data_IF_729798743240
#
_entry.id   IF_729798743240
#
_cell.length_a   1.000
_cell.length_b   1.000
_cell.length_c   1.000
_cell.angle_alpha   90.00
_cell.angle_beta   90.00
_cell.angle_gamma   90.00
#
_symmetry.space_group_name_H-M   'P 1'
#
loop_
_entity.id
_entity.type
_entity.pdbx_description
1 polymer ?
#
# COMPACT_ATOMS: atom_id res chain seq x y z
N UNK A 1 -53.44 -2.80 24.80
CA UNK A 1 -51.51 -2.85 25.20
C UNK A 1 -50.19 -3.25 24.05
N UNK A 2 -50.38 -4.48 23.27
CA UNK A 2 -50.07 -5.07 22.75
C UNK A 2 -49.27 -3.30 21.48
N UNK A 3 -50.60 -2.55 20.96
CA UNK A 3 -50.43 -1.85 19.62
C UNK A 3 -49.53 -0.65 20.06
N UNK A 4 -48.98 -0.18 21.47
CA UNK A 4 -48.01 0.53 21.90
C UNK A 4 -46.97 -0.26 21.95
N UNK A 5 -46.87 -1.30 22.49
CA UNK A 5 -45.21 -2.26 22.08
C UNK A 5 -44.84 -2.14 20.70
N UNK A 6 -45.86 -2.45 19.75
CA UNK A 6 -45.48 -2.62 18.07
C UNK A 6 -44.90 -1.03 17.62
N UNK A 7 -45.91 -0.37 18.29
CA UNK A 7 -45.60 1.05 17.52
C UNK A 7 -44.38 1.44 18.58
N UNK A 8 -43.72 1.11 19.79
CA UNK A 8 -42.44 1.08 20.15
C UNK A 8 -41.11 1.22 19.48
N UNK A 9 -41.33 -0.57 18.82
CA UNK A 9 -40.70 -1.55 17.99
C UNK A 9 -40.27 -0.64 16.99
N UNK A 10 -41.27 -0.56 16.51
CA UNK A 10 -41.25 0.97 14.74
C UNK A 10 -39.99 1.61 15.14
N UNK A 11 -40.53 2.18 16.16
CA UNK A 11 -40.22 3.62 16.11
C UNK A 11 -38.42 3.04 16.42
N UNK A 12 -38.32 2.15 17.49
CA UNK A 12 -36.90 1.57 17.60
C UNK A 12 -35.93 1.45 16.43
N UNK A 13 -37.16 0.29 15.43
CA UNK A 13 -36.53 -0.27 14.34
C UNK A 13 -35.75 1.10 13.39
N UNK A 14 -36.76 1.50 13.69
CA UNK A 14 -36.90 3.27 12.45
C UNK A 14 -35.66 4.00 13.18
N UNK A 15 -34.90 3.95 14.08
CA UNK A 15 -34.26 5.56 14.51
C UNK A 15 -32.65 4.11 14.56
N UNK A 16 -32.54 3.23 14.41
CA UNK A 16 -31.82 2.60 13.86
C UNK A 16 -31.10 2.39 12.25
N UNK A 17 -32.18 2.42 11.96
CA UNK A 17 -32.25 2.81 9.87
C UNK A 17 -31.94 4.83 9.61
N UNK A 18 -32.39 5.43 10.35
CA UNK A 18 -32.53 6.63 10.05
C UNK A 18 -30.91 7.23 10.49
N UNK A 19 -30.44 6.57 11.58
CA UNK A 19 -29.05 7.51 12.10
C UNK A 19 -27.87 6.45 11.76
N UNK A 20 -27.59 5.48 11.21
CA UNK A 20 -26.74 4.44 11.30
C UNK A 20 -26.64 3.61 9.53
N UNK A 21 -27.53 3.46 8.64
CA UNK A 21 -27.72 2.63 7.41
C UNK A 21 -27.64 3.17 6.63
N UNK A 22 -28.70 4.87 6.55
CA UNK A 22 -28.83 5.61 5.52
C UNK A 22 -27.45 6.58 5.30
N UNK A 23 -26.74 6.90 6.90
CA UNK A 23 -25.68 7.93 6.17
C UNK A 23 -24.75 7.27 5.57
N UNK A 24 -24.07 6.15 5.90
CA UNK A 24 -22.98 5.65 4.91
C UNK A 24 -23.14 4.76 3.70
N UNK A 25 -24.55 5.16 3.34
CA UNK A 25 -25.25 3.97 1.89
C UNK A 25 -24.79 2.52 2.21
N UNK A 26 -24.82 2.22 3.46
CA UNK A 26 -24.60 0.83 3.35
C UNK A 26 -26.03 -0.47 4.32
N UNK A 27 -25.51 -1.55 3.74
CA UNK A 27 -26.36 -2.46 4.47
C UNK A 27 -26.42 -2.98 6.04
N UNK A 28 -26.45 -2.22 6.86
CA UNK A 28 -25.94 -2.74 8.11
C UNK A 28 -26.97 -3.30 8.79
N UNK A 29 -26.88 -4.62 9.00
CA UNK A 29 -28.02 -5.53 9.99
C UNK A 29 -28.04 -5.21 11.56
N UNK A 30 -26.52 -4.87 12.02
CA UNK A 30 -26.68 -4.97 13.68
C UNK A 30 -26.07 -3.83 13.97
N UNK A 31 -25.54 -2.87 15.00
CA UNK A 31 -24.98 -2.20 15.60
C UNK A 31 -24.87 -2.87 16.93
N UNK A 32 -23.50 -2.76 17.66
CA UNK A 32 -22.38 -2.95 18.40
C UNK A 32 -22.04 -1.64 19.39
N UNK A 33 -21.83 -1.14 20.61
CA UNK A 33 -20.97 -0.15 21.11
C UNK A 33 -19.89 -0.91 22.39
N UNK A 34 -18.88 -0.25 21.85
CA UNK A 34 -17.78 -0.34 23.30
C UNK A 34 -17.19 0.77 23.64
N UNK A 35 -17.28 0.85 25.34
CA UNK A 35 -16.59 2.08 26.02
C UNK A 35 -16.27 1.55 27.13
N UNK A 36 -15.60 2.24 27.63
CA UNK A 36 -14.72 1.59 29.21
C UNK A 36 -15.56 2.03 29.85
N UNK A 37 -16.56 3.33 29.70
CA UNK A 37 -17.33 3.53 30.62
C UNK A 37 -18.93 2.79 30.26
N UNK A 38 -19.35 1.84 29.63
CA UNK A 38 -20.14 0.61 29.72
C UNK A 38 -20.50 0.06 30.55
N UNK A 39 -21.34 -0.75 30.94
CA UNK A 39 -21.51 -1.75 31.81
C UNK A 39 -21.52 -3.48 31.54
N UNK A 40 -20.86 -3.45 30.20
CA UNK A 40 -20.58 -4.53 29.77
C UNK A 40 -22.15 -5.68 29.34
N UNK A 41 -23.07 -5.58 29.40
CA UNK A 41 -24.00 -6.13 29.43
C UNK A 41 -24.03 -6.55 28.02
N UNK A 42 -24.53 -5.66 27.15
CA UNK A 42 -25.12 -6.52 25.68
C UNK A 42 -24.65 -5.93 24.60
N UNK A 43 -24.18 -4.41 24.47
CA UNK A 43 -23.41 -3.69 23.50
C UNK A 43 -24.49 -2.78 22.69
N UNK A 44 -25.75 -2.70 22.98
CA UNK A 44 -26.88 -2.43 22.13
C UNK A 44 -27.12 -0.96 22.65
N UNK A 45 -26.60 -0.39 23.48
CA UNK A 45 -26.83 1.10 23.63
C UNK A 45 -24.99 1.24 24.50
N UNK A 46 -25.00 2.85 24.62
CA UNK A 46 -23.60 3.20 25.29
C UNK A 46 -23.60 3.03 26.74
N UNK A 47 -24.97 2.97 27.32
CA UNK A 47 -24.80 2.42 28.39
C UNK A 47 -24.70 0.84 28.56
N UNK A 48 -24.99 0.13 27.98
CA UNK A 48 -24.85 -1.14 27.79
C UNK A 48 -23.96 -1.61 27.38
N UNK A 49 -22.90 -0.48 26.54
CA UNK A 49 -21.81 -0.95 25.74
C UNK A 49 -20.76 -1.96 26.54
N UNK A 50 -20.44 -2.75 25.69
CA UNK A 50 -19.40 -3.86 25.69
C UNK A 50 -18.22 -3.18 26.57
N UNK A 51 -17.65 -3.69 27.21
CA UNK A 51 -15.82 -2.64 27.77
C UNK A 51 -14.61 -3.26 26.93
N UNK A 52 -14.79 -4.03 26.09
CA UNK A 52 -13.66 -4.52 25.44
C UNK A 52 -14.43 -4.66 24.12
N UNK A 53 -13.26 -4.50 22.91
CA UNK A 53 -13.58 -4.72 21.56
C UNK A 53 -14.01 -6.12 20.83
N UNK A 54 -13.07 -7.39 22.21
CA UNK A 54 -13.06 -8.75 22.10
C UNK A 54 -14.93 -9.11 22.46
N UNK A 55 -15.15 -8.96 23.07
CA UNK A 55 -16.76 -8.72 23.12
C UNK A 55 -17.51 -8.58 22.66
N UNK A 56 -17.60 -7.22 22.13
CA UNK A 56 -18.21 -7.03 20.59
C UNK A 56 -17.74 -7.99 19.33
N UNK A 57 -16.56 -8.26 18.80
CA UNK A 57 -16.15 -9.43 17.93
C UNK A 57 -17.25 -10.57 18.45
N UNK A 58 -16.92 -10.91 19.52
CA UNK A 58 -17.31 -12.39 19.99
C UNK A 58 -18.72 -12.28 19.53
N UNK A 59 -19.77 -11.16 19.76
CA UNK A 59 -21.07 -11.18 19.50
C UNK A 59 -21.48 -10.81 18.35
N UNK A 60 -20.44 -10.12 17.85
CA UNK A 60 -20.76 -9.97 16.00
C UNK A 60 -21.21 -11.42 15.27
N UNK A 61 -22.32 -11.19 14.37
CA UNK A 61 -23.08 -12.32 13.52
C UNK A 61 -21.79 -12.55 12.34
N UNK A 62 -21.54 -14.34 12.46
CA UNK A 62 -20.62 -14.67 11.22
C UNK A 62 -21.84 -15.10 10.16
N UNK A 63 -22.84 -14.82 10.23
CA UNK A 63 -23.98 -15.05 8.63
C UNK A 63 -23.45 -14.36 8.02
N UNK A 64 -23.42 -15.14 6.41
CA UNK A 64 -22.85 -14.48 5.49
C UNK A 64 -23.70 -13.05 4.79
N UNK A 65 -24.84 -12.88 5.11
CA UNK A 65 -25.49 -11.75 5.24
C UNK A 65 -26.15 -10.52 5.71
N UNK A 66 -24.98 -10.89 7.43
CA UNK A 66 -25.35 -9.86 8.06
C UNK A 66 -23.94 -8.80 7.99
N UNK A 67 -24.19 -7.88 8.28
CA UNK A 67 -22.76 -7.07 8.80
C UNK A 67 -23.47 -6.15 10.18
N UNK A 68 -22.21 -6.19 10.93
CA UNK A 68 -22.62 -5.68 12.47
C UNK A 68 -21.52 -4.23 12.80
N UNK A 69 -21.89 -3.14 12.30
CA UNK A 69 -21.49 -2.34 12.89
C UNK A 69 -20.80 -2.01 14.29
N UNK A 70 -19.69 -1.88 14.47
CA UNK A 70 -18.94 -1.93 15.79
C UNK A 70 -18.46 -0.69 16.01
N UNK A 71 -19.45 0.10 16.72
CA UNK A 71 -18.66 1.73 17.35
C UNK A 71 -17.94 2.04 18.49
N UNK A 72 -16.85 2.19 18.60
CA UNK A 72 -15.63 2.14 19.76
C UNK A 72 -15.57 3.61 20.13
N UNK A 73 -15.95 3.90 21.46
CA UNK A 73 -15.56 5.08 21.96
C UNK A 73 -14.39 5.38 22.59
N UNK A 74 -13.86 6.43 22.29
CA UNK A 74 -12.32 6.84 22.99
C UNK A 74 -12.18 5.78 24.09
N UNK A 75 -10.63 5.78 24.34
CA UNK A 75 -10.24 5.41 25.70
C UNK A 75 -9.37 5.62 26.13
N UNK A 76 -9.13 6.09 27.82
CA UNK A 76 -7.84 7.13 28.61
C UNK A 76 -6.76 6.55 28.11
N UNK A 77 -6.35 5.16 27.97
CA UNK A 77 -5.24 4.76 27.36
C UNK A 77 -5.50 3.93 26.33
N UNK A 78 -5.93 2.60 26.55
CA UNK A 78 -5.88 1.84 24.87
C UNK A 78 -6.97 0.87 25.26
N UNK A 79 -7.57 0.14 24.69
CA UNK A 79 -8.44 -1.44 24.42
C UNK A 79 -7.53 -2.62 24.52
N UNK A 80 -7.61 -3.56 25.00
CA UNK A 80 -6.33 -4.62 25.09
C UNK A 80 -7.38 -5.70 24.80
N UNK A 81 -6.78 -5.92 24.01
CA UNK A 81 -7.02 -7.60 23.26
C UNK A 81 -6.29 -8.52 24.24
N UNK A 82 -5.11 -8.54 24.89
CA UNK A 82 -5.24 -9.47 25.96
C UNK A 82 -5.12 -11.33 25.61
N UNK A 83 -4.98 -11.38 24.23
CA UNK A 83 -5.60 -12.68 23.48
C UNK A 83 -3.85 -13.43 23.58
N UNK A 84 -3.74 -14.54 23.40
CA UNK A 84 -1.90 -15.25 22.62
C UNK A 84 -2.69 -15.67 21.25
N UNK A 85 -1.31 -15.85 20.88
CA UNK A 85 -1.34 -16.01 19.48
C UNK A 85 -2.00 -15.17 18.50
N UNK A 86 -2.42 -15.67 17.51
CA UNK A 86 -3.27 -14.91 16.51
C UNK A 86 -4.77 -14.61 16.47
N UNK A 87 -5.03 -13.77 17.38
CA UNK A 87 -6.59 -13.36 18.05
C UNK A 87 -7.66 -13.33 16.75
N UNK A 88 -8.22 -14.38 16.46
CA UNK A 88 -8.89 -14.69 15.15
C UNK A 88 -10.72 -14.60 14.77
N UNK A 89 -11.39 -13.32 14.40
CA UNK A 89 -12.23 -13.42 14.37
C UNK A 89 -13.74 -13.90 12.76
N UNK A 90 -14.06 -14.53 12.78
CA UNK A 90 -14.76 -15.06 11.56
C UNK A 90 -15.94 -13.96 11.33
N UNK A 91 -16.56 -12.99 11.96
CA UNK A 91 -17.67 -11.99 12.34
C UNK A 91 -17.28 -11.15 11.31
N UNK A 92 -18.87 -10.40 10.41
CA UNK A 92 -18.77 -9.35 9.36
C UNK A 92 -18.69 -7.93 10.25
N UNK A 93 -18.03 -7.26 10.19
CA UNK A 93 -17.75 -6.15 10.89
C UNK A 93 -17.54 -4.75 10.11
N UNK A 94 -17.73 -3.87 10.85
CA UNK A 94 -17.33 -3.12 10.44
C UNK A 94 -17.06 -2.17 11.95
N UNK A 95 -15.50 -2.08 12.01
CA UNK A 95 -14.97 -1.38 14.10
C UNK A 95 -14.89 0.05 12.93
N UNK A 96 -15.09 0.85 13.87
CA UNK A 96 -15.78 2.32 13.76
C UNK A 96 -14.98 3.25 14.82
N UNK A 97 -14.11 3.85 15.09
CA UNK A 97 -13.71 4.72 15.86
C UNK A 97 -14.20 6.08 15.87
N UNK A 98 -14.41 6.31 17.12
CA UNK A 98 -15.14 8.10 16.90
C UNK A 98 -13.80 8.92 16.58
N UNK A 99 -12.43 8.93 16.68
CA UNK A 99 -10.57 9.53 16.46
C UNK A 99 -9.83 8.75 16.70
N UNK A 100 -8.38 8.75 15.34
CA UNK A 100 -7.91 7.50 15.73
C UNK A 100 -6.90 7.57 16.68
N UNK A 101 -6.56 8.85 16.86
CA UNK A 101 -5.55 9.06 18.51
C UNK A 101 -6.15 8.66 19.60
N UNK A 102 -7.68 9.08 19.78
CA UNK A 102 -8.05 8.17 21.42
C UNK A 102 -8.85 7.57 20.94
N UNK A 103 -8.96 6.23 20.39
CA UNK A 103 -9.53 4.46 20.11
C UNK A 103 -8.18 3.94 19.28
N UNK A 104 -7.11 4.08 20.58
CA UNK A 104 -5.92 2.94 20.52
C UNK A 104 -6.64 1.98 20.54
N UNK A 105 -6.24 0.62 19.88
CA UNK A 105 -6.35 -1.15 19.93
C UNK A 105 -5.09 -1.56 20.21
N UNK A 106 -4.55 -2.23 21.53
CA UNK A 106 -3.75 -3.29 21.30
C UNK A 106 -3.62 -4.65 21.73
N UNK A 107 -2.58 -5.53 21.62
CA UNK A 107 -2.13 -6.36 22.77
C UNK A 107 -1.50 -7.23 22.85
N UNK A 108 -1.44 -7.00 24.38
CA UNK A 108 -0.28 -6.66 25.45
C UNK A 108 0.06 -8.04 26.21
N UNK A 109 -0.76 -9.17 25.34
CA UNK A 109 -0.88 -10.49 25.75
C UNK A 109 1.20 -10.57 25.48
N UNK A 110 1.70 -11.27 26.42
CA UNK A 110 3.30 -11.59 26.10
C UNK A 110 3.30 -12.79 25.12
N UNK A 111 2.78 -13.63 24.36
CA UNK A 111 2.49 -14.51 23.54
C UNK A 111 1.79 -14.31 22.64
N UNK A 112 1.27 -13.18 22.04
CA UNK A 112 0.34 -12.85 21.24
C UNK A 112 1.13 -12.34 19.91
N UNK A 113 1.09 -13.04 18.52
CA UNK A 113 1.70 -12.68 17.29
C UNK A 113 0.81 -11.92 16.46
N UNK A 114 -0.26 -11.01 16.41
CA UNK A 114 -1.10 -10.64 16.34
C UNK A 114 -1.58 -9.45 17.34
N UNK A 115 -2.49 -8.41 16.79
CA UNK A 115 -3.34 -7.44 17.44
C UNK A 115 -4.75 -8.10 17.21
N UNK A 116 -5.35 -8.25 16.20
CA UNK A 116 -6.34 -9.19 15.54
C UNK A 116 -6.06 -9.41 14.49
N UNK A 117 -6.83 -10.88 13.95
CA UNK A 117 -7.37 -11.55 12.42
C UNK A 117 -8.59 -11.54 12.25
N UNK A 118 -9.12 -10.78 11.35
CA UNK A 118 -10.37 -11.12 10.68
C UNK A 118 -10.44 -11.60 9.31
N UNK A 119 -11.09 -12.62 9.49
CA UNK A 119 -11.76 -13.65 8.43
C UNK A 119 -13.39 -13.22 8.01
N UNK A 120 -13.85 -12.53 8.07
CA UNK A 120 -15.11 -12.42 7.63
C UNK A 120 -14.69 -11.17 7.13
N UNK A 121 -15.93 -10.40 6.01
CA UNK A 121 -16.12 -9.83 5.46
C UNK A 121 -15.99 -8.49 6.67
N UNK A 122 -15.01 -7.83 6.51
CA UNK A 122 -14.63 -6.75 7.25
C UNK A 122 -14.06 -5.23 6.94
N UNK A 123 -14.60 -3.97 7.21
CA UNK A 123 -13.73 -3.05 7.16
C UNK A 123 -13.39 -2.40 8.49
N UNK A 124 -12.30 -1.30 8.52
CA UNK A 124 -11.76 -0.44 9.50
C UNK A 124 -11.80 0.97 9.74
N UNK A 125 -12.28 1.23 10.37
CA UNK A 125 -12.34 3.39 10.30
C UNK A 125 -11.58 3.80 11.18
N UNK A 126 -11.24 4.84 11.53
CA UNK A 126 -10.91 5.59 12.13
C UNK A 126 -10.52 5.17 13.68
N UNK A 127 -9.28 4.08 13.69
CA UNK A 127 -8.72 3.50 14.55
C UNK A 127 -7.16 3.64 14.84
N UNK A 128 -6.61 3.65 15.65
CA UNK A 128 -5.08 3.39 16.21
C UNK A 128 -4.57 1.86 16.37
N UNK A 129 -3.81 1.20 15.81
CA UNK A 129 -3.32 -0.23 16.42
C UNK A 129 -2.13 0.63 16.70
N UNK A 130 -1.73 0.09 17.76
CA UNK A 130 -0.34 0.06 18.49
C UNK A 130 0.35 -1.44 18.59
N UNK A 131 1.51 -1.59 17.96
CA UNK A 131 1.77 -2.69 18.21
C UNK A 131 2.82 -3.57 18.90
N UNK A 132 3.29 -2.34 19.93
CA UNK A 132 3.84 -2.35 21.35
C UNK A 132 5.04 -3.00 21.03
N UNK A 133 6.06 -4.00 21.95
CA UNK A 133 6.80 -4.23 21.91
C UNK A 133 7.03 -5.60 21.84
N UNK A 134 8.03 -6.58 21.08
CA UNK A 134 8.09 -7.39 20.47
C UNK A 134 8.09 -7.25 19.21
N UNK A 135 7.51 -8.57 18.28
CA UNK A 135 7.08 -9.24 17.32
C UNK A 135 5.34 -9.36 16.80
N UNK A 136 5.11 -8.67 17.05
CA UNK A 136 3.52 -8.52 17.57
C UNK A 136 3.30 -7.45 15.87
N UNK A 137 1.97 -8.83 15.27
CA UNK A 137 1.28 -8.28 13.93
C UNK A 137 0.42 -6.63 14.16
N UNK A 138 -0.02 -6.00 13.29
CA UNK A 138 -0.91 -5.17 13.91
C UNK A 138 -2.72 -6.17 13.65
N UNK A 139 -2.95 -5.78 12.24
CA UNK A 139 -4.29 -6.60 11.87
C UNK A 139 -3.79 -7.45 10.44
N UNK A 140 -4.29 -8.59 10.35
CA UNK A 140 -4.46 -9.26 9.35
C UNK A 140 -5.89 -9.56 8.92
N UNK A 141 -6.24 -9.27 7.58
CA UNK A 141 -7.49 -9.26 7.21
C UNK A 141 -7.34 -10.27 5.70
N UNK A 142 -8.00 -11.25 5.77
CA UNK A 142 -7.89 -12.33 4.71
C UNK A 142 -9.57 -12.72 4.13
N UNK A 143 -9.89 -11.36 3.31
CA UNK A 143 -11.61 -11.86 3.09
C UNK A 143 -11.41 -10.73 1.99
N UNK A 144 -11.91 -10.78 0.61
CA UNK A 144 -11.83 -10.32 -0.45
C UNK A 144 -12.94 -8.75 -0.17
N UNK A 145 -12.34 -7.72 -0.32
CA UNK A 145 -13.31 -6.60 0.18
C UNK A 145 -12.93 -6.32 1.36
N UNK A 146 -11.41 -6.60 2.08
CA UNK A 146 -11.41 -6.30 3.45
C UNK A 146 -11.09 -4.67 3.13
N UNK A 147 -11.33 -3.63 3.66
CA UNK A 147 -11.23 -2.19 3.87
C UNK A 147 -10.42 -1.81 4.87
N UNK A 148 -9.60 -0.80 5.05
CA UNK A 148 -9.03 0.01 6.39
C UNK A 148 -8.96 1.48 5.82
N UNK A 149 -9.65 2.44 6.54
CA UNK A 149 -9.63 4.17 6.36
C UNK A 149 -9.32 4.32 6.80
N UNK A 150 -8.57 5.65 7.47
CA UNK A 150 -8.53 6.62 8.61
C UNK A 150 -7.45 6.62 9.48
N UNK A 151 -6.94 5.56 9.59
CA UNK A 151 -6.72 4.90 10.46
C UNK A 151 -4.72 5.19 10.70
N UNK A 152 -4.65 4.52 11.76
CA UNK A 152 -2.90 4.66 12.18
C UNK A 152 -2.57 3.41 12.74
N UNK A 153 -1.18 2.82 12.16
CA UNK A 153 -0.04 1.91 13.10
C UNK A 153 0.74 2.19 13.21
N UNK A 154 0.95 1.93 14.57
CA UNK A 154 2.17 2.63 15.92
C UNK A 154 3.23 1.39 15.87
N UNK A 155 4.76 1.17 15.64
CA UNK A 155 5.51 -0.16 15.89
C UNK A 155 6.43 0.81 16.25
N UNK A 156 6.88 1.94 16.45
CA UNK A 156 7.84 2.47 16.87
C UNK A 156 8.53 2.02 18.87
N UNK A 157 8.38 0.98 19.09
CA UNK A 157 8.85 0.07 20.06
C UNK A 157 8.70 -1.01 19.70
N UNK A 158 8.56 -1.58 18.62
CA UNK A 158 9.12 -2.65 18.06
C UNK A 158 10.48 -3.15 18.73
N UNK A 159 10.58 -4.81 18.56
CA UNK A 159 12.56 -5.06 18.71
C UNK A 159 12.37 -6.54 18.31
N UNK A 160 11.34 -6.97 17.07
CA UNK A 160 11.25 -7.87 16.47
C UNK A 160 10.72 -7.52 15.28
N UNK A 161 10.97 -8.96 14.24
CA UNK A 161 9.67 -8.23 13.23
C UNK A 161 8.70 -8.54 13.13
N UNK A 162 7.94 -7.19 12.44
CA UNK A 162 5.97 -7.19 12.63
C UNK A 162 5.74 -6.70 11.12
N UNK A 163 4.19 -6.97 10.95
CA UNK A 163 3.82 -6.23 9.95
C UNK A 163 2.65 -5.40 10.34
N UNK A 164 2.39 -4.43 9.83
CA UNK A 164 1.16 -3.46 10.44
C UNK A 164 -0.16 -3.56 9.99
N UNK A 165 -0.15 -4.07 8.97
CA UNK A 165 -1.54 -4.03 8.34
C UNK A 165 -1.12 -5.40 6.98
N UNK A 166 -1.82 -6.24 6.98
CA UNK A 166 -1.48 -7.53 6.24
C UNK A 166 -2.79 -8.17 5.58
N UNK A 167 -3.13 -8.27 4.31
CA UNK A 167 -3.88 -8.54 3.36
C UNK A 167 -3.40 -9.94 3.01
N UNK A 168 -3.90 -11.36 3.45
CA UNK A 168 -3.45 -12.22 3.79
C UNK A 168 -4.42 -13.19 3.02
N UNK A 169 -4.34 -13.67 1.90
CA UNK A 169 -5.04 -15.13 1.73
C UNK A 169 -4.91 -15.45 0.62
N UNK A 170 -5.33 -17.08 0.19
CA UNK A 170 -5.25 -17.36 -1.09
C UNK A 170 -6.02 -16.85 -2.32
N UNK A 171 -5.35 -15.40 -2.90
CA UNK A 171 -6.56 -15.14 -3.68
C UNK A 171 -7.52 -14.27 -3.42
N UNK A 172 -7.32 -13.22 -2.47
CA UNK A 172 -8.34 -12.12 -2.01
C UNK A 172 -8.52 -11.08 -3.01
N UNK A 173 -9.50 -10.48 -3.36
CA UNK A 173 -9.41 -9.53 -4.26
C UNK A 173 -10.13 -8.18 -3.74
N UNK A 174 -10.08 -7.09 -4.36
CA UNK A 174 -10.46 -5.83 -4.10
C UNK A 174 -10.40 -5.13 -3.01
N UNK A 175 -9.20 -5.30 -2.14
CA UNK A 175 -8.36 -5.04 -1.07
C UNK A 175 -8.49 -3.42 -1.10
N UNK A 176 -8.85 -2.53 0.16
CA UNK A 176 -8.82 -1.13 -0.29
C UNK A 176 -7.98 -0.88 1.13
N UNK A 177 -7.43 0.03 1.21
CA UNK A 177 -6.75 0.88 2.36
C UNK A 177 -6.07 2.07 1.64
N UNK A 178 -6.84 3.46 2.52
CA UNK A 178 -7.45 5.00 2.54
C UNK A 178 -6.73 5.40 2.99
N UNK A 179 -5.99 6.88 3.21
CA UNK A 179 -5.94 8.15 4.08
C UNK A 179 -5.57 7.02 5.83
N UNK A 180 -4.22 6.58 5.48
CA UNK A 180 -3.60 6.09 6.59
C UNK A 180 -2.56 6.20 6.84
N UNK A 181 -1.68 6.40 8.37
CA UNK A 181 -0.44 6.08 8.67
C UNK A 181 0.21 4.93 9.22
N UNK A 182 1.24 4.90 8.88
CA UNK A 182 2.31 4.10 9.22
C UNK A 182 3.64 4.64 9.97
N UNK A 183 3.46 3.89 11.07
CA UNK A 183 4.78 5.05 11.65
C UNK A 183 5.41 4.12 11.96
N UNK A 184 6.51 3.39 11.95
CA UNK A 184 7.16 2.22 12.25
C UNK A 184 8.62 2.35 12.93
N UNK A 185 9.51 0.94 13.08
CA UNK A 185 10.66 1.01 13.31
C UNK A 185 11.37 0.91 12.11
N UNK A 186 12.15 1.34 11.75
CA UNK A 186 13.48 1.32 10.80
C UNK A 186 13.85 -0.05 10.45
N UNK A 187 13.91 -1.34 11.30
CA UNK A 187 14.94 -2.77 11.72
C UNK A 187 13.99 -3.28 11.17
N UNK A 188 12.06 -3.24 11.86
CA UNK A 188 11.80 -4.57 12.43
C UNK A 188 9.75 -4.10 11.34
N UNK A 189 9.91 -3.44 11.27
CA UNK A 189 8.31 -3.28 10.48
C UNK A 189 8.11 -2.60 8.85
N UNK A 190 7.07 -4.08 8.40
CA UNK A 190 6.70 -3.96 7.74
C UNK A 190 5.38 -3.16 7.62
N UNK A 191 4.93 -1.79 6.82
CA UNK A 191 3.87 -1.22 6.68
C UNK A 191 2.59 -1.96 6.79
N UNK A 192 2.73 -2.01 4.93
CA UNK A 192 1.89 -2.75 4.55
C UNK A 192 2.49 -4.23 3.63
N UNK A 193 1.86 -4.70 3.87
CA UNK A 193 1.86 -6.56 3.12
C UNK A 193 0.76 -6.83 2.47
N UNK A 194 1.25 -6.75 1.12
CA UNK A 194 0.12 -7.21 -0.17
C UNK A 194 0.56 -8.83 -0.20
N UNK A 195 0.04 -10.14 0.20
CA UNK A 195 0.08 -11.38 -0.26
C UNK A 195 -1.14 -12.25 -0.31
N UNK A 196 -0.76 -12.23 -2.30
CA UNK A 196 -1.36 -13.01 -2.47
C UNK A 196 -2.87 -12.42 -3.02
N UNK A 197 -2.73 -11.21 -2.89
CA UNK A 197 -4.36 -9.87 -2.73
C UNK A 197 -3.95 -9.08 -4.44
N UNK A 198 -5.25 -9.23 -4.73
CA UNK A 198 -5.26 -8.52 -6.51
C UNK A 198 -6.10 -7.49 -6.35
N UNK A 199 -6.24 -6.66 -7.41
CA UNK A 199 -7.21 -5.85 -7.69
C UNK A 199 -7.05 -5.16 -6.66
N UNK A 200 -6.38 -4.06 -5.85
CA UNK A 200 -6.79 -3.29 -4.14
C UNK A 200 -6.40 -2.21 -5.07
N UNK A 201 -6.75 -1.34 -4.53
CA UNK A 201 -6.96 -0.02 -4.44
C UNK A 201 -6.16 0.67 -2.76
N UNK A 202 -4.85 1.09 -2.88
CA UNK A 202 -4.23 1.94 -1.89
C UNK A 202 -4.09 3.85 -2.27
N UNK A 203 -4.31 4.19 -1.40
CA UNK A 203 -4.13 5.76 -1.63
C UNK A 203 -4.03 6.79 -0.29
N UNK A 204 -3.59 8.04 -0.34
CA UNK A 204 -3.38 8.84 0.40
C UNK A 204 -2.63 8.31 1.98
N UNK A 205 -1.59 6.83 1.80
CA UNK A 205 -1.10 6.67 2.37
C UNK A 205 0.37 7.64 2.62
N UNK A 206 1.04 7.23 4.00
CA UNK A 206 1.82 7.81 4.66
C UNK A 206 2.60 6.85 5.16
N UNK A 207 3.93 6.52 5.45
CA UNK A 207 4.98 5.46 5.64
C UNK A 207 5.88 6.07 6.32
N UNK A 208 6.56 5.50 7.51
CA UNK A 208 7.99 6.72 7.65
C UNK A 208 8.49 5.75 9.07
N UNK A 209 9.67 6.05 9.06
CA UNK A 209 10.52 4.68 10.03
C UNK A 209 10.18 3.25 10.02
N UNK A 210 9.55 3.28 8.59
CA UNK A 210 9.83 1.45 8.70
C UNK A 210 10.62 0.51 7.59
N UNK A 211 10.58 -0.53 8.07
CA UNK A 211 11.97 -1.39 7.91
C UNK A 211 11.28 -1.28 6.20
N UNK A 212 10.76 -1.77 5.47
CA UNK A 212 9.89 -1.79 4.77
C UNK A 212 8.47 -1.10 4.73
N UNK A 213 8.27 -0.28 3.68
CA UNK A 213 7.13 0.52 3.92
C UNK A 213 5.64 -0.21 2.90
N UNK A 214 6.00 -0.52 2.04
CA UNK A 214 5.14 -1.73 1.02
C UNK A 214 5.88 -2.67 0.33
N UNK A 215 5.07 -4.37 1.03
CA UNK A 215 5.69 -5.30 0.28
C UNK A 215 4.58 -6.10 -0.48
N UNK A 216 4.88 -6.41 -1.43
CA UNK A 216 4.19 -7.01 -2.45
C UNK A 216 4.86 -8.64 -2.66
N UNK A 217 4.14 -9.65 -1.92
CA UNK A 217 4.31 -11.00 -2.20
C UNK A 217 3.59 -12.03 -2.38
N UNK A 218 3.92 -13.66 -3.36
CA UNK A 218 2.46 -14.57 -3.40
C UNK A 218 2.12 -14.33 -4.91
N UNK A 219 2.45 -14.83 -5.71
CA UNK A 219 2.37 -15.17 -7.29
C UNK A 219 0.56 -14.54 -7.54
N UNK A 220 0.01 -13.98 -6.78
CA UNK A 220 -1.51 -13.69 -7.48
C UNK A 220 -1.55 -12.14 -7.07
N UNK A 221 -0.62 -11.57 -6.49
CA UNK A 221 -0.97 -10.04 -6.15
C UNK A 221 -0.90 -8.97 -7.29
N UNK A 222 -1.67 -9.50 -8.34
CA UNK A 222 -1.19 -8.94 -9.38
C UNK A 222 -2.35 -7.30 -9.67
N UNK A 223 -2.24 -6.42 -10.55
CA UNK A 223 -3.17 -5.63 -11.01
C UNK A 223 -3.80 -4.35 -9.21
N UNK A 224 -2.94 -4.44 -8.75
CA UNK A 224 -2.91 -3.36 -7.27
C UNK A 224 -2.75 -2.07 -7.93
N UNK A 225 -3.97 -0.89 -7.27
CA UNK A 225 -3.35 0.11 -7.83
C UNK A 225 -2.46 0.73 -6.48
N UNK A 226 -1.91 1.81 -6.52
CA UNK A 226 -1.35 2.70 -5.17
C UNK A 226 -1.02 3.98 -5.74
N UNK A 227 -1.68 4.89 -5.03
CA UNK A 227 -2.26 6.10 -5.71
C UNK A 227 -1.81 7.26 -4.44
N UNK A 228 -0.81 8.21 -4.71
CA UNK A 228 -0.39 9.42 -3.40
C UNK A 228 -0.65 9.10 -2.75
N UNK A 229 1.12 8.59 -2.65
CA UNK A 229 1.70 7.77 -1.76
C UNK A 229 2.77 8.02 -0.73
N UNK A 230 3.13 8.58 0.22
CA UNK A 230 4.25 9.01 0.75
C UNK A 230 5.15 8.20 1.72
N UNK A 231 6.49 7.87 1.13
CA UNK A 231 7.30 7.11 2.10
C UNK A 231 8.84 7.48 2.23
N UNK A 232 8.86 8.11 3.88
CA UNK A 232 10.03 8.80 4.26
C UNK A 232 10.76 7.72 5.30
N UNK A 233 12.20 8.01 5.34
CA UNK A 233 12.68 7.51 6.88
C UNK A 233 12.61 6.32 6.91
N UNK A 234 12.22 5.20 5.43
CA UNK A 234 12.63 3.53 5.49
C UNK A 234 13.81 3.47 5.43
N UNK A 235 14.36 2.16 5.89
CA UNK A 235 14.78 1.57 5.13
C UNK A 235 15.00 0.75 3.84
N UNK A 236 13.79 0.64 3.45
CA UNK A 236 13.36 -0.22 1.92
C UNK A 236 11.84 0.56 2.18
N UNK A 237 11.62 1.68 0.90
CA UNK A 237 10.55 2.24 0.70
C UNK A 237 9.16 0.55 0.09
N UNK A 238 9.54 0.60 -1.26
CA UNK A 238 8.94 -0.45 -2.15
C UNK A 238 9.65 -1.50 -2.49
N UNK A 239 9.21 -3.32 -1.92
CA UNK A 239 9.51 -4.34 -1.94
C UNK A 239 8.34 -4.97 -2.88
N UNK A 240 8.49 -5.39 -4.05
CA UNK A 240 8.28 -6.66 -5.00
C UNK A 240 8.95 -7.88 -4.88
N UNK A 241 8.93 -8.31 -4.44
CA UNK A 241 8.88 -10.10 -4.62
C UNK A 241 8.31 -10.62 -5.00
N UNK A 242 6.99 -10.52 -6.15
CA UNK A 242 6.11 -10.88 -6.98
C UNK A 242 4.79 -10.36 -7.48
N UNK A 243 3.98 -10.63 -8.03
CA UNK A 243 3.16 -10.27 -8.84
C UNK A 243 3.32 -9.47 -9.86
N UNK A 244 2.32 -8.75 -10.85
CA UNK A 244 2.05 -8.15 -12.40
C UNK A 244 1.68 -7.41 -12.01
N UNK A 245 1.78 -6.07 -12.73
CA UNK A 245 0.83 -5.08 -13.32
C UNK A 245 0.39 -4.52 -12.04
N UNK A 246 1.28 -4.16 -11.27
CA UNK A 246 1.28 -3.22 -10.29
C UNK A 246 1.03 -1.53 -10.77
N UNK A 247 0.42 -0.83 -10.36
CA UNK A 247 0.42 0.69 -11.37
C UNK A 247 0.77 1.73 -9.88
N UNK A 248 1.59 1.83 -9.85
CA UNK A 248 2.39 3.22 -8.70
C UNK A 248 2.53 4.31 -9.69
N UNK A 249 1.37 5.38 -9.00
CA UNK A 249 0.93 6.72 -9.44
C UNK A 249 1.05 8.22 -8.21
N UNK A 250 1.75 9.29 -8.30
CA UNK A 250 2.31 10.06 -7.91
C UNK A 250 2.70 9.34 -6.83
N UNK A 251 4.03 9.13 -6.70
CA UNK A 251 4.53 8.14 -5.32
C UNK A 251 5.41 9.39 -4.61
N UNK A 252 5.96 9.40 -3.69
CA UNK A 252 6.87 10.28 -3.13
C UNK A 252 8.13 9.63 -1.84
N UNK A 253 9.16 9.37 -2.36
CA UNK A 253 9.84 8.84 -1.58
C UNK A 253 11.30 9.49 -1.49
N UNK A 254 11.23 9.76 0.12
CA UNK A 254 12.43 10.76 0.81
C UNK A 254 13.36 10.12 1.35
N UNK A 255 14.43 10.08 2.08
CA UNK A 255 15.20 9.77 2.95
C UNK A 255 15.39 8.36 3.53
N UNK A 256 14.56 7.43 2.61
CA UNK A 256 14.85 6.25 2.47
C UNK A 256 16.53 5.30 2.33
N UNK A 257 16.81 4.53 2.70
CA UNK A 257 17.88 3.58 1.99
C UNK A 257 18.29 3.21 0.72
N UNK A 258 16.85 2.79 0.76
CA UNK A 258 16.55 2.18 -0.79
C UNK A 258 15.33 2.37 -1.22
N UNK A 259 15.12 2.92 -2.02
CA UNK A 259 13.17 3.31 -2.60
C UNK A 259 12.91 2.09 -3.13
N UNK A 260 13.06 1.20 -4.09
CA UNK A 260 12.63 0.36 -4.44
C UNK A 260 13.42 -1.03 -4.10
N UNK A 261 13.02 -2.51 -4.85
CA UNK A 261 14.00 -3.56 -4.55
C UNK A 261 13.30 -4.33 -5.19
N UNK A 262 14.23 -5.68 -5.59
CA UNK A 262 13.40 -6.54 -6.29
C UNK A 262 12.23 -6.82 -6.89
N UNK A 263 12.35 -5.67 -8.01
CA UNK A 263 10.88 -5.66 -9.17
C UNK A 263 10.76 -6.85 -9.53
N UNK A 264 9.71 -7.86 -9.25
CA UNK A 264 9.35 -8.62 -10.19
C UNK A 264 8.32 -8.19 -10.94
N UNK A 265 8.05 -8.40 -12.22
CA UNK A 265 6.95 -8.67 -13.07
C UNK A 265 6.86 -7.13 -13.93
N UNK A 266 5.78 -7.11 -14.38
CA UNK A 266 5.73 -6.02 -15.10
C UNK A 266 4.88 -4.80 -14.84
N UNK A 267 5.47 -3.49 -14.08
CA UNK A 267 4.65 -2.58 -13.55
C UNK A 267 4.35 -1.28 -14.27
N UNK A 268 3.60 -0.67 -14.13
CA UNK A 268 3.59 0.66 -14.50
C UNK A 268 3.15 1.88 -13.81
N UNK A 269 4.51 3.14 -13.95
CA UNK A 269 4.60 3.68 -12.79
C UNK A 269 4.71 4.83 -13.34
N UNK A 270 4.21 5.86 -12.80
CA UNK A 270 3.84 6.95 -13.41
C UNK A 270 3.86 8.45 -12.41
N UNK A 271 4.31 9.53 -12.15
CA UNK A 271 5.07 10.58 -11.60
C UNK A 271 5.73 10.29 -10.13
N UNK A 272 6.33 9.39 -10.40
CA UNK A 272 7.37 8.65 -8.98
C UNK A 272 8.07 9.55 -8.64
N UNK A 273 8.63 9.92 -7.74
CA UNK A 273 9.40 11.41 -7.00
C UNK A 273 10.64 10.76 -5.90
N UNK A 274 11.68 11.37 -6.24
CA UNK A 274 12.31 10.35 -5.28
C UNK A 274 14.04 10.84 -5.37
N UNK A 275 15.32 10.69 -4.23
CA UNK A 275 16.58 10.59 -5.08
C UNK A 275 17.29 9.27 -5.17
N UNK A 276 17.18 8.97 -6.57
CA UNK A 276 17.34 7.66 -7.07
C UNK A 276 18.62 7.82 -7.68
N UNK A 277 19.78 7.16 -7.56
CA UNK A 277 21.31 7.03 -8.07
C UNK A 277 20.97 6.91 -9.65
N UNK A 278 21.85 8.10 -10.39
CA UNK A 278 22.34 8.89 -11.56
C UNK A 278 23.74 7.28 -11.73
N UNK A 279 23.37 6.65 -12.32
CA UNK A 279 24.55 5.39 -13.11
C UNK A 279 24.77 6.25 -14.56
N UNK A 280 26.19 6.34 -14.86
CA UNK A 280 26.19 6.74 -16.38
C UNK A 280 26.42 5.24 -17.08
N UNK A 281 25.89 4.60 -18.49
CA UNK A 281 26.65 3.53 -19.21
C UNK A 281 26.87 3.74 -20.15
N UNK A 282 27.81 3.08 -21.09
CA UNK A 282 28.55 2.18 -20.22
C UNK A 282 29.65 3.50 -19.29
N UNK A 283 30.09 2.69 -18.14
CA UNK A 283 30.77 2.95 -17.59
C UNK A 283 32.47 3.50 -17.82
N UNK A 284 32.57 2.72 -18.73
CA UNK A 284 33.63 3.18 -19.97
C UNK A 284 33.01 3.78 -21.51
N UNK A 285 32.89 4.71 -21.65
CA UNK A 285 32.84 4.88 -23.21
C UNK A 285 34.37 4.76 -24.04
N UNK A 286 34.80 3.98 -24.00
CA UNK A 286 35.67 3.02 -24.65
C UNK A 286 35.34 1.81 -25.36
N UNK A 287 34.54 1.76 -26.35
CA UNK A 287 34.49 0.40 -26.87
C UNK A 287 32.64 0.05 -27.35
N UNK A 288 32.08 1.45 -27.04
CA UNK A 288 30.83 1.29 -27.85
C UNK A 288 30.51 1.80 -29.06
N UNK A 289 30.92 1.40 -29.81
CA UNK A 289 30.87 2.12 -31.68
C UNK A 289 29.69 1.83 -31.87
N UNK A 290 28.56 3.06 -31.89
CA UNK A 290 27.28 2.61 -32.71
C UNK A 290 27.15 3.29 -34.49
N UNK A 291 27.14 2.47 -34.86
CA UNK A 291 27.15 2.40 -36.04
C UNK A 291 26.44 3.67 -37.08
N UNK A 292 26.47 4.40 -37.41
CA UNK A 292 25.35 5.48 -38.05
C UNK A 292 25.25 4.89 -39.71
N UNK A 293 23.89 5.35 -39.83
CA UNK A 293 23.36 4.82 -41.00
C UNK A 293 24.52 5.30 -42.21
N UNK A 294 24.43 4.56 -43.10
CA UNK A 294 25.50 4.89 -44.45
C UNK A 294 24.84 6.19 -45.26
N UNK A 295 23.95 6.16 -44.80
CA UNK A 295 23.02 7.54 -46.09
C UNK A 295 22.24 8.35 -45.14
N UNK A 296 21.96 9.41 -45.99
CA UNK A 296 21.13 10.59 -45.28
C UNK A 296 19.71 9.86 -44.73
N UNK A 297 18.53 10.01 -43.78
CA UNK A 297 18.15 9.70 -43.20
C UNK A 297 17.88 8.43 -42.89
N UNK A 298 19.23 7.77 -43.01
CA UNK A 298 19.06 6.24 -42.58
C UNK A 298 19.76 6.18 -40.96
N UNK A 299 19.24 5.05 -40.19
CA UNK A 299 19.62 4.33 -39.40
C UNK A 299 20.67 3.74 -39.04
N UNK A 300 21.51 3.61 -38.13
CA UNK A 300 22.28 1.91 -38.17
C UNK A 300 21.79 0.97 -37.81
N UNK A 301 22.69 0.12 -37.43
CA UNK A 301 21.82 -1.14 -36.61
C UNK A 301 22.06 -0.70 -35.20
N UNK A 302 20.90 -1.10 -34.57
CA UNK A 302 20.59 -0.76 -32.95
C UNK A 302 21.68 -1.51 -32.34
N UNK A 303 21.92 -0.85 -31.27
CA UNK A 303 22.98 -1.19 -30.44
C UNK A 303 22.34 -1.00 -28.85
N UNK A 304 22.94 -2.36 -28.30
CA UNK A 304 22.63 -2.10 -26.71
C UNK A 304 22.74 -1.92 -25.72
N UNK A 305 22.76 -0.62 -25.13
CA UNK A 305 23.65 0.04 -24.21
C UNK A 305 23.77 -0.33 -22.65
N UNK A 306 22.70 -0.62 -22.33
CA UNK A 306 21.71 -0.96 -21.14
C UNK A 306 20.98 -2.71 -21.26
N UNK A 307 21.07 -3.76 -20.54
CA UNK A 307 20.05 -4.64 -20.80
C UNK A 307 19.23 -4.43 -19.44
N UNK A 308 18.13 -4.46 -20.26
CA UNK A 308 17.21 -4.76 -18.80
C UNK A 308 17.13 -5.52 -17.63
N UNK A 309 17.77 -6.94 -18.22
CA UNK A 309 17.62 -8.16 -17.73
C UNK A 309 18.65 -8.04 -17.18
N UNK A 310 19.45 -7.44 -16.88
CA UNK A 310 20.97 -7.20 -15.82
C UNK A 310 20.30 -6.50 -14.77
N UNK A 311 19.51 -5.70 -14.52
CA UNK A 311 19.44 -4.78 -13.85
C UNK A 311 18.37 -5.40 -12.69
N UNK A 312 18.26 -4.95 -11.69
CA UNK A 312 17.14 -5.71 -10.25
C UNK A 312 15.86 -4.41 -9.86
N UNK A 313 16.31 -3.14 -10.69
CA UNK A 313 15.67 -2.37 -10.34
C UNK A 313 15.13 -1.31 -11.01
N UNK A 314 13.86 -0.86 -11.27
CA UNK A 314 13.58 -0.03 -11.81
C UNK A 314 14.27 1.97 -12.44
N UNK A 315 14.62 1.81 -13.64
CA UNK A 315 15.51 2.83 -14.31
C UNK A 315 14.63 3.93 -15.29
N UNK A 316 15.15 5.22 -15.22
CA UNK A 316 15.02 5.83 -16.56
C UNK A 316 16.15 6.39 -17.47
N UNK A 317 16.36 6.69 -18.51
CA UNK A 317 17.16 7.53 -19.39
C UNK A 317 16.98 8.86 -19.08
N UNK A 318 18.25 9.79 -18.06
CA UNK A 318 18.00 10.71 -17.95
C UNK A 318 18.61 12.32 -18.71
N UNK A 319 19.19 11.34 -19.90
CA UNK A 319 19.52 11.94 -20.81
C UNK A 319 21.16 10.96 -21.13
N UNK A 320 21.59 11.85 -23.06
CA UNK A 320 22.73 10.76 -23.53
C UNK A 320 23.42 12.15 -24.14
N UNK A 321 24.73 11.39 -23.89
CA UNK A 321 26.13 12.27 -24.15
C UNK A 321 25.95 11.61 -25.85
N UNK A 322 26.28 12.90 -26.42
CA UNK A 322 27.46 12.01 -27.75
C UNK A 322 28.40 12.68 -28.16
N UNK A 323 29.40 11.85 -29.06
CA UNK A 323 30.44 12.28 -29.31
C UNK A 323 30.54 11.68 -31.30
N UNK A 324 30.52 12.77 -31.81
CA UNK A 324 30.96 11.91 -33.43
C UNK A 324 32.59 11.68 -33.87
N UNK A 325 32.51 10.61 -34.33
CA UNK A 325 33.76 10.03 -34.62
C UNK A 325 34.24 10.66 -35.61
N UNK A 326 33.52 11.15 -36.79
CA UNK A 326 34.44 11.72 -38.31
C UNK A 326 32.84 13.59 -38.60
N UNK A 327 34.23 14.02 -39.05
CA UNK A 327 33.21 15.47 -39.46
C UNK A 327 33.13 15.55 -41.17
N UNK A 328 31.74 16.26 -41.72
CA UNK A 328 30.86 16.97 -40.69
C UNK A 328 29.27 16.19 -41.48
N UNK A 329 28.55 15.94 -40.55
CA UNK A 329 27.31 15.53 -40.85
C UNK A 329 26.55 16.48 -39.97
N UNK A 330 25.58 17.35 -40.82
CA UNK A 330 25.33 18.59 -39.87
C UNK A 330 24.58 18.08 -38.82
N UNK A 331 23.51 16.98 -38.19
CA UNK A 331 23.45 16.52 -37.21
C UNK A 331 23.58 14.85 -37.25
N UNK A 332 23.21 14.44 -36.41
CA UNK A 332 22.75 13.06 -35.66
C UNK A 332 21.61 12.94 -34.91
N UNK A 333 21.13 11.81 -35.51
CA UNK A 333 19.95 11.63 -33.93
C UNK A 333 19.82 10.35 -33.29
N UNK A 334 19.85 10.38 -32.11
CA UNK A 334 19.71 8.96 -31.04
C UNK A 334 18.31 8.15 -30.99
N UNK A 335 18.12 7.17 -31.39
CA UNK A 335 16.06 7.11 -31.03
C UNK A 335 16.64 5.92 -29.72
N UNK A 336 15.48 6.44 -29.19
CA UNK A 336 15.66 5.00 -27.94
C UNK A 336 14.25 3.67 -28.30
N UNK A 337 14.59 2.69 -27.90
CA UNK A 337 13.28 1.37 -28.38
C UNK A 337 13.75 1.01 -26.90
N UNK A 338 12.59 -0.05 -26.14
CA UNK A 338 12.67 -0.87 -25.30
C UNK A 338 12.48 -2.15 -25.82
N UNK A 339 12.12 -2.27 -27.24
CA UNK A 339 11.42 -3.55 -27.81
C UNK A 339 12.20 -3.74 -28.83
N UNK A 340 13.57 -3.84 -29.08
CA UNK A 340 14.83 -4.11 -29.55
C UNK A 340 14.64 -3.45 -30.88
N UNK A 341 13.88 -2.21 -31.14
CA UNK A 341 13.84 -1.39 -32.47
C UNK A 341 12.60 -1.45 -33.48
N UNK A 342 11.36 -2.24 -32.47
CA UNK A 342 10.60 -2.73 -33.37
C UNK A 342 9.46 -0.99 -32.68
N UNK A 343 9.57 -0.32 -31.93
CA UNK A 343 8.71 1.22 -31.61
C UNK A 343 10.04 1.84 -31.36
N UNK A 344 9.64 3.09 -31.38
CA UNK A 344 10.62 4.19 -30.78
C UNK A 344 10.28 5.16 -29.56
N UNK A 345 10.39 5.22 -28.84
CA UNK A 345 9.66 6.44 -27.45
C UNK A 345 10.31 7.52 -27.41
N UNK A 346 11.59 7.80 -27.60
CA UNK A 346 12.36 8.95 -28.18
C UNK A 346 13.17 9.17 -28.81
N UNK A 347 13.47 10.77 -29.03
CA UNK A 347 14.70 10.79 -30.32
C UNK A 347 14.95 12.29 -29.41
N UNK A 348 16.26 11.98 -29.85
CA UNK A 348 17.05 13.13 -29.51
C UNK A 348 18.38 13.70 -30.60
N UNK A 349 18.47 14.87 -30.64
CA UNK A 349 19.03 15.35 -31.86
C UNK A 349 20.48 16.15 -31.65
N UNK A 350 21.46 15.89 -31.59
CA UNK A 350 23.15 16.44 -31.43
C UNK A 350 23.60 17.04 -33.04
N UNK A 351 24.42 18.09 -32.82
CA UNK A 351 25.27 18.59 -33.52
C UNK A 351 26.35 17.58 -34.09
N UNK A 352 26.65 17.51 -35.33
CA UNK A 352 27.64 16.84 -35.72
C UNK A 352 28.90 16.86 -35.69
N UNK A 353 29.67 18.31 -35.18
CA UNK A 353 30.17 19.13 -35.11
C UNK A 353 30.96 18.64 -33.61
N UNK A 354 30.34 18.79 -32.60
CA UNK A 354 30.85 19.03 -31.50
C UNK A 354 29.98 17.50 -30.28
N UNK A 355 30.63 17.59 -29.14
CA UNK A 355 30.80 16.38 -28.14
C UNK A 355 29.08 17.36 -27.10
N UNK A 356 28.10 16.84 -27.75
CA UNK A 356 26.74 17.53 -26.37
C UNK A 356 26.44 16.56 -25.73
N UNK A 357 25.96 16.91 -24.89
CA UNK A 357 24.87 16.37 -23.88
C UNK A 357 23.59 16.88 -24.21
N UNK A 358 22.29 15.77 -24.21
CA UNK A 358 21.12 16.36 -24.32
C UNK A 358 20.42 15.56 -22.80
N UNK A 359 19.90 16.34 -22.49
CA UNK A 359 18.68 15.95 -21.47
C UNK A 359 17.72 15.19 -22.07
N UNK A 360 17.10 14.09 -21.54
CA UNK A 360 15.91 13.70 -21.89
C UNK A 360 14.49 14.72 -21.95
N UNK A 361 14.09 14.98 -22.53
CA UNK A 361 12.68 15.44 -22.26
C UNK A 361 12.38 15.48 -21.10
N UNK A 362 11.78 16.22 -20.31
CA UNK A 362 11.06 16.39 -18.83
C UNK A 362 10.12 15.95 -19.42
N UNK A 363 8.90 14.73 -19.17
CA UNK A 363 8.12 14.13 -19.14
C UNK A 363 7.61 12.78 -20.15
N UNK A 364 8.85 12.47 -20.80
CA UNK A 364 8.70 10.91 -21.37
C UNK A 364 9.04 9.71 -19.99
N UNK A 365 8.39 9.17 -19.64
CA UNK A 365 8.14 8.66 -18.41
C UNK A 365 7.89 7.46 -18.49
N UNK A 366 9.33 6.57 -19.65
CA UNK A 366 9.47 5.55 -19.91
C UNK A 366 10.89 4.78 -18.44
N UNK A 367 9.88 4.59 -17.60
CA UNK A 367 10.37 3.66 -16.46
C UNK A 367 10.93 1.95 -17.07
N UNK A 368 11.87 1.68 -16.92
CA UNK A 368 12.27 0.19 -17.24
C UNK A 368 12.20 -0.83 -16.53
N UNK A 369 11.25 -1.72 -16.34
CA UNK A 369 11.46 -2.72 -15.72
C UNK A 369 12.81 -3.82 -15.81
N UNK A 370 13.00 -4.24 -14.88
CA UNK A 370 14.41 -5.25 -14.72
C UNK A 370 14.01 -6.51 -15.50
#
# INVERSE_FOLDING_TARGET
MIAIEERILSIIERQGDLFGASALGMAITRYLFVSPDGDGADGLTWRTAYQTVQAALNAASTDANDLTLILIAPHATHYDINTTGDPTWAANVILCGSISNYVEVRNDHASATSILKLTGKSAIHTLSFNLGTGSVNGVIMTISGASVEGCQFVGTDLTGGATALHFDGANIIHTHCGNTLFHGHVTHMTGLLIDAAAFGTFHDLHFTNCLTGIQVVGSFSDENDFQEIDIGDCALGIDLDAGNQQHFKTIRLHDNTRNVDDEVGDHDWSEVLGPFDIFITPDDLTGIAVAVGGAANTYGADTELASAASRDNPFRVVGATFKPDAAPVEFYMVRFSDDSGSTFYEVMMFEGDKREAEAAPSGTEHIFNA
#
